data_IF_945545650745
#
_entry.id   IF_945545650745
#
_cell.length_a   1.000
_cell.length_b   1.000
_cell.length_c   1.000
_cell.angle_alpha   90.00
_cell.angle_beta   90.00
_cell.angle_gamma   90.00
#
_symmetry.space_group_name_H-M   'P 1'
#
loop_
_entity.id
_entity.type
_entity.pdbx_description
1 polymer ?
#
# COMPACT_ATOMS: atom_id res chain seq x y z
N UNK A 1 -8.50 -11.13 -11.07
CA UNK A 1 -8.97 -9.98 -11.21
C UNK A 1 -7.88 -8.54 -11.54
N UNK A 2 -7.18 -8.75 -11.32
CA UNK A 2 -6.05 -7.05 -11.55
C UNK A 2 -5.33 -7.86 -13.10
N UNK A 3 -5.84 -8.65 -13.60
CA UNK A 3 -5.31 -9.27 -15.03
C UNK A 3 -5.55 -8.11 -16.82
N UNK A 4 -6.83 -7.51 -16.40
CA UNK A 4 -6.85 -6.55 -17.26
C UNK A 4 -5.86 -5.14 -17.55
N UNK A 5 -4.86 -4.64 -16.74
CA UNK A 5 -4.19 -3.53 -16.58
C UNK A 5 -2.69 -3.62 -17.27
N UNK A 6 -2.68 -5.28 -17.67
CA UNK A 6 -1.50 -5.93 -18.40
C UNK A 6 -1.70 -6.65 -19.37
N UNK A 7 -2.86 -5.94 -20.19
CA UNK A 7 -2.87 -7.37 -21.19
C UNK A 7 -1.80 -7.68 -22.48
N UNK A 8 -0.95 -6.71 -22.78
CA UNK A 8 0.14 -7.08 -23.30
C UNK A 8 1.47 -7.90 -22.84
N UNK A 9 1.71 -7.12 -21.88
CA UNK A 9 2.68 -7.91 -20.92
C UNK A 9 2.14 -9.34 -20.50
N UNK A 10 0.34 -9.49 -20.28
CA UNK A 10 0.54 -11.12 -19.84
C UNK A 10 0.37 -11.84 -21.21
N UNK A 11 -0.29 -11.10 -22.39
CA UNK A 11 0.11 -11.91 -23.71
C UNK A 11 1.46 -12.56 -24.04
N UNK A 12 2.55 -11.45 -23.77
CA UNK A 12 4.10 -12.08 -23.79
C UNK A 12 4.06 -13.20 -22.87
N UNK A 13 3.90 -13.07 -21.78
CA UNK A 13 4.67 -13.81 -20.70
C UNK A 13 3.78 -15.39 -21.02
N UNK A 14 1.96 -15.09 -21.38
CA UNK A 14 1.53 -16.79 -22.38
C UNK A 14 2.35 -17.08 -23.32
N UNK A 15 2.69 -16.32 -23.83
CA UNK A 15 3.35 -17.14 -25.22
C UNK A 15 4.50 -17.43 -24.79
N UNK A 16 5.33 -17.27 -24.33
CA UNK A 16 6.86 -17.75 -23.67
C UNK A 16 6.59 -19.52 -23.23
N UNK A 17 5.15 -19.34 -22.10
CA UNK A 17 4.82 -20.13 -21.49
C UNK A 17 4.33 -21.50 -22.59
N UNK A 18 3.35 -21.15 -23.72
CA UNK A 18 3.05 -21.59 -24.88
C UNK A 18 3.88 -22.76 -26.03
N UNK A 19 4.71 -21.51 -26.40
CA UNK A 19 6.25 -21.90 -26.91
C UNK A 19 7.39 -22.87 -26.37
N UNK A 20 7.14 -23.53 -24.89
CA UNK A 20 8.26 -24.01 -23.95
C UNK A 20 9.30 -23.17 -23.74
N UNK A 21 9.34 -21.79 -24.16
CA UNK A 21 10.32 -21.00 -24.04
C UNK A 21 10.27 -20.72 -22.74
N UNK A 22 10.30 -20.65 -21.60
CA UNK A 22 10.23 -20.25 -20.23
C UNK A 22 11.91 -19.84 -19.98
N UNK A 23 12.50 -18.47 -19.80
CA UNK A 23 13.95 -18.40 -19.12
C UNK A 23 13.61 -18.50 -17.48
N UNK A 24 15.08 -19.19 -17.63
CA UNK A 24 15.52 -19.73 -16.25
C UNK A 24 15.36 -18.83 -15.23
N UNK A 25 15.83 -17.08 -15.65
CA UNK A 25 15.80 -16.35 -14.73
C UNK A 25 15.24 -14.82 -15.57
N UNK A 26 14.22 -13.84 -14.83
CA UNK A 26 13.36 -12.73 -15.67
C UNK A 26 13.48 -12.00 -14.90
N UNK A 27 13.96 -10.73 -15.08
CA UNK A 27 14.43 -9.90 -14.79
C UNK A 27 12.89 -8.57 -14.62
N UNK A 28 11.47 -8.68 -14.05
CA UNK A 28 10.47 -7.71 -14.85
C UNK A 28 10.53 -6.71 -13.75
N UNK A 29 10.79 -5.69 -14.60
CA UNK A 29 11.23 -4.03 -14.19
C UNK A 29 9.93 -2.96 -14.25
N UNK A 30 9.91 -2.19 -13.73
CA UNK A 30 8.94 -1.04 -14.30
C UNK A 30 8.96 -0.51 -12.88
N UNK A 31 8.26 1.27 -12.77
CA UNK A 31 8.11 1.95 -11.72
C UNK A 31 7.00 1.14 -10.82
N UNK A 32 7.15 1.79 -9.35
CA UNK A 32 6.23 1.25 -8.66
C UNK A 32 4.64 1.33 -8.79
N UNK A 33 3.90 0.56 -7.87
CA UNK A 33 2.60 1.00 -7.97
C UNK A 33 2.25 0.18 -9.52
N UNK A 34 2.86 -0.20 -10.32
CA UNK A 34 2.88 -0.84 -12.04
C UNK A 34 1.78 -2.60 -11.85
N UNK A 35 2.13 -3.06 -10.38
CA UNK A 35 1.79 -4.15 -10.16
C UNK A 35 2.63 -5.64 -10.84
N UNK A 36 3.62 -5.26 -10.32
CA UNK A 36 5.08 -6.55 -11.01
C UNK A 36 4.44 -7.30 -10.17
N UNK A 37 4.49 -7.42 -9.18
CA UNK A 37 4.77 -8.39 -8.13
C UNK A 37 3.50 -9.27 -8.29
N UNK A 38 2.34 -8.88 -8.11
CA UNK A 38 1.32 -9.91 -8.75
C UNK A 38 1.19 -10.39 -10.24
N UNK A 39 1.63 -9.80 -11.02
CA UNK A 39 2.12 -10.06 -12.20
C UNK A 39 3.15 -11.46 -12.16
N UNK A 40 3.86 -11.32 -11.31
CA UNK A 40 4.78 -12.17 -11.33
C UNK A 40 4.34 -13.62 -10.56
N UNK A 41 3.79 -13.19 -9.52
CA UNK A 41 2.68 -14.59 -8.61
C UNK A 41 1.56 -15.06 -9.88
N UNK A 42 0.94 -14.29 -10.68
CA UNK A 42 0.16 -14.58 -11.68
C UNK A 42 0.80 -15.88 -13.00
N UNK A 43 2.27 -14.95 -13.03
CA UNK A 43 2.76 -15.63 -14.15
C UNK A 43 3.47 -17.58 -14.01
N UNK A 44 3.54 -16.96 -12.39
CA UNK A 44 4.16 -18.16 -11.78
C UNK A 44 3.41 -19.35 -11.68
N UNK A 45 1.86 -18.72 -11.49
CA UNK A 45 0.61 -19.80 -11.35
C UNK A 45 0.28 -20.43 -12.38
N UNK A 46 0.48 -19.57 -13.90
CA UNK A 46 0.61 -19.94 -15.15
C UNK A 46 1.54 -21.39 -15.35
N UNK A 47 2.92 -20.95 -15.24
CA UNK A 47 3.67 -22.07 -15.44
C UNK A 47 3.84 -23.38 -14.73
N UNK A 48 2.85 -23.30 -13.56
CA UNK A 48 2.61 -24.47 -12.67
C UNK A 48 1.02 -24.77 -12.91
N UNK A 49 0.21 -24.15 -13.57
CA UNK A 49 -1.20 -24.88 -13.57
C UNK A 49 -0.86 -26.18 -14.54
N UNK A 50 -1.77 -27.17 -14.17
CA UNK A 50 -1.69 -28.75 -14.32
C UNK A 50 -2.76 -28.21 -15.87
N UNK A 51 -4.23 -27.15 -16.09
CA UNK A 51 -4.81 -27.36 -16.78
C UNK A 51 -5.08 -26.14 -17.04
N UNK A 52 -3.72 -25.30 -18.01
CA UNK A 52 -3.92 -23.67 -18.33
C UNK A 52 -4.68 -23.91 -19.69
N UNK A 53 -5.67 -23.12 -19.33
CA UNK A 53 -6.10 -21.75 -20.18
C UNK A 53 -5.58 -20.72 -21.63
N UNK A 54 -5.98 -20.50 -22.58
CA UNK A 54 -5.73 -19.97 -23.61
C UNK A 54 -4.93 -18.77 -22.82
N UNK A 55 -5.76 -18.28 -21.92
CA UNK A 55 -5.40 -16.52 -21.51
C UNK A 55 -5.24 -16.62 -20.19
N UNK A 56 -5.11 -17.72 -19.15
CA UNK A 56 -4.78 -17.84 -17.55
C UNK A 56 -4.91 -19.04 -17.50
N UNK A 57 -4.46 -18.96 -16.12
CA UNK A 57 -4.17 -20.43 -15.49
C UNK A 57 -6.04 -20.76 -14.83
N UNK A 58 -6.40 -21.94 -15.06
CA UNK A 58 -7.59 -22.55 -14.88
C UNK A 58 -8.03 -22.37 -13.10
N UNK A 59 -7.18 -21.84 -12.29
CA UNK A 59 -8.11 -21.36 -11.28
C UNK A 59 -8.53 -22.91 -10.56
N UNK A 60 -8.92 -24.01 -10.75
CA UNK A 60 -9.21 -24.66 -9.91
C UNK A 60 -8.81 -25.98 -9.54
N UNK A 61 -7.73 -26.09 -10.32
CA UNK A 61 -6.79 -27.70 -9.69
C UNK A 61 -5.88 -27.61 -8.67
N UNK A 62 -5.49 -28.63 -7.84
CA UNK A 62 -5.07 -28.24 -6.61
C UNK A 62 -3.58 -27.23 -6.67
N UNK A 63 -2.89 -27.21 -7.52
CA UNK A 63 -1.78 -26.04 -7.60
C UNK A 63 -2.94 -25.06 -7.95
N UNK A 64 -3.20 -24.51 -8.88
CA UNK A 64 -3.81 -23.08 -8.60
C UNK A 64 -4.26 -22.75 -7.12
N UNK A 65 -5.09 -23.93 -6.63
CA UNK A 65 -5.70 -23.54 -5.19
C UNK A 65 -4.64 -23.32 -4.11
N UNK A 66 -3.40 -24.10 -4.07
CA UNK A 66 -2.31 -23.27 -3.50
C UNK A 66 -1.54 -22.27 -3.94
N UNK A 67 -1.75 -21.42 -4.97
CA UNK A 67 -1.37 -20.39 -5.68
C UNK A 67 -1.91 -19.51 -4.76
N UNK A 68 -2.95 -19.83 -5.01
CA UNK A 68 -4.01 -18.57 -4.64
C UNK A 68 -3.99 -18.07 -3.20
N UNK A 69 -3.46 -19.51 -2.31
CA UNK A 69 -3.18 -18.94 -0.74
C UNK A 69 -1.59 -18.51 -0.75
N UNK A 70 -0.72 -18.30 -1.80
CA UNK A 70 0.70 -17.99 -1.90
C UNK A 70 1.24 -19.23 -0.95
N UNK A 71 0.76 -20.83 -1.07
CA UNK A 71 1.17 -22.09 -0.01
C UNK A 71 1.91 -23.10 -0.90
N UNK A 72 1.81 -22.81 -2.40
CA UNK A 72 2.44 -24.04 -3.01
C UNK A 72 3.64 -23.98 -2.39
N UNK A 73 4.60 -25.64 -2.29
CA UNK A 73 5.90 -25.97 -1.95
C UNK A 73 6.66 -25.59 -2.84
N UNK A 74 6.44 -25.62 -3.95
CA UNK A 74 7.38 -25.11 -5.07
C UNK A 74 7.32 -23.94 -5.24
N UNK A 75 6.78 -23.15 -4.39
CA UNK A 75 6.70 -21.48 -4.40
C UNK A 75 7.40 -21.12 -3.59
N UNK A 76 8.27 -20.47 -3.49
CA UNK A 76 9.26 -19.58 -2.51
C UNK A 76 9.32 -18.34 -2.81
N UNK A 77 9.92 -17.21 -1.88
CA UNK A 77 9.76 -15.95 -2.00
C UNK A 77 10.68 -15.57 -1.05
N UNK A 78 11.70 -14.26 -2.04
CA UNK A 78 12.81 -13.59 -1.04
C UNK A 78 11.89 -12.17 -1.12
N UNK A 79 11.98 -11.41 0.13
CA UNK A 79 11.70 -10.05 0.14
C UNK A 79 12.74 -9.34 0.94
N UNK A 80 13.00 -8.21 1.43
CA UNK A 80 13.55 -7.30 2.15
C UNK A 80 13.25 -7.97 3.83
N UNK A 81 13.62 -7.63 4.32
CA UNK A 81 13.48 -8.20 5.89
C UNK A 81 14.32 -6.75 7.06
N UNK A 82 13.72 -6.74 8.17
CA UNK A 82 14.49 -6.27 9.09
C UNK A 82 15.45 -7.18 10.01
N UNK A 83 16.45 -6.83 10.92
CA UNK A 83 16.96 -7.65 11.81
C UNK A 83 15.70 -7.71 12.90
N UNK A 84 15.60 -9.10 13.29
CA UNK A 84 14.82 -8.77 14.82
C UNK A 84 15.49 -8.40 16.13
N UNK A 85 16.76 -8.97 16.00
CA UNK A 85 17.62 -9.11 17.57
C UNK A 85 19.28 -8.83 16.86
N UNK A 86 20.15 -7.92 17.74
CA UNK A 86 21.22 -8.07 17.60
C UNK A 86 22.09 -9.70 17.77
N UNK A 87 22.28 -9.75 16.87
CA UNK A 87 23.24 -11.78 17.06
C UNK A 87 22.50 -12.66 16.43
N UNK A 88 20.93 -12.43 16.07
CA UNK A 88 20.61 -13.81 15.33
C UNK A 88 20.38 -13.28 13.65
N UNK A 89 20.59 -14.50 12.76
CA UNK A 89 20.30 -14.24 11.87
C UNK A 89 18.78 -14.37 11.11
N UNK A 90 18.87 -13.28 10.41
CA UNK A 90 16.88 -13.26 9.95
C UNK A 90 16.87 -13.31 8.71
N UNK A 91 15.97 -14.31 8.61
CA UNK A 91 15.68 -14.94 6.91
C UNK A 91 14.10 -14.74 6.63
N UNK A 92 13.33 -14.71 5.43
CA UNK A 92 12.43 -14.18 4.78
C UNK A 92 11.52 -15.13 5.54
N UNK A 93 11.83 -16.51 5.75
CA UNK A 93 10.73 -17.56 6.13
C UNK A 93 10.52 -17.15 8.18
N UNK A 94 11.12 -16.49 8.58
CA UNK A 94 10.60 -15.78 9.62
C UNK A 94 9.40 -14.42 9.63
N UNK A 95 9.17 -14.34 8.51
CA UNK A 95 8.06 -13.31 8.19
C UNK A 95 7.47 -13.87 7.11
N UNK A 96 7.56 -15.25 6.62
CA UNK A 96 6.55 -15.86 5.50
C UNK A 96 5.01 -15.77 5.58
N UNK A 97 4.41 -15.93 6.97
CA UNK A 97 3.40 -15.60 7.05
C UNK A 97 2.74 -14.55 7.22
N UNK A 98 3.01 -13.53 7.83
CA UNK A 98 2.88 -12.18 7.75
C UNK A 98 3.06 -11.85 6.41
N UNK A 99 3.94 -12.31 5.38
CA UNK A 99 4.10 -11.80 4.30
C UNK A 99 2.84 -12.38 2.84
N UNK A 100 2.41 -13.82 3.05
CA UNK A 100 1.44 -14.10 2.54
C UNK A 100 -0.06 -13.52 2.95
N UNK A 101 -0.04 -13.11 4.12
CA UNK A 101 -1.49 -12.41 4.54
C UNK A 101 -1.30 -10.80 3.86
N UNK A 102 -0.35 -10.52 3.88
CA UNK A 102 0.31 -8.97 3.51
C UNK A 102 -0.20 -8.61 2.24
N UNK A 103 0.44 -10.11 1.23
CA UNK A 103 0.31 -9.56 -0.44
C UNK A 103 -1.25 -10.25 -0.59
N UNK A 104 -1.96 -11.16 -0.03
CA UNK A 104 -3.28 -11.36 -0.55
C UNK A 104 -4.33 -9.99 -0.47
N UNK A 105 -3.80 -9.20 0.70
CA UNK A 105 -5.04 -8.52 1.35
C UNK A 105 -4.82 -7.56 0.32
N UNK A 106 -3.54 -7.00 0.10
CA UNK A 106 -2.45 -5.11 -0.72
C UNK A 106 -2.01 -6.07 -2.05
N UNK A 107 -2.62 -6.48 -3.25
CA UNK A 107 -1.71 -6.45 -3.85
C UNK A 107 -0.54 -5.82 -4.83
N UNK A 108 -1.03 -4.44 -4.45
CA UNK A 108 -0.43 -3.10 -4.72
C UNK A 108 0.06 -2.53 -3.44
N UNK A 109 1.33 -2.46 -3.17
CA UNK A 109 2.02 -1.66 -2.28
C UNK A 109 3.40 -1.62 -2.81
N UNK A 110 4.05 -0.93 -1.83
CA UNK A 110 5.43 -0.73 -1.75
C UNK A 110 6.19 -0.96 -0.73
N UNK A 111 7.34 -0.51 -0.54
CA UNK A 111 8.42 -0.93 0.66
C UNK A 111 8.05 -0.53 2.18
N UNK A 112 7.57 0.76 2.37
CA UNK A 112 6.79 1.35 3.17
C UNK A 112 5.33 0.62 4.00
N UNK A 113 5.19 0.53 3.46
CA UNK A 113 3.88 -0.55 3.59
C UNK A 113 4.19 -1.91 4.17
N UNK A 114 5.11 -2.44 3.57
CA UNK A 114 5.48 -3.72 4.07
C UNK A 114 6.66 -3.72 5.26
N UNK A 115 7.53 -2.28 5.54
CA UNK A 115 8.14 -1.65 6.80
C UNK A 115 6.82 -1.31 7.80
N UNK A 116 5.77 -0.95 7.40
CA UNK A 116 4.94 -0.78 8.16
C UNK A 116 4.12 -1.56 9.15
N UNK A 117 4.55 -2.88 8.46
CA UNK A 117 3.33 -4.35 8.32
C UNK A 117 4.17 -4.98 9.57
N UNK A 118 5.30 -4.72 9.02
CA UNK A 118 6.65 -5.42 10.45
C UNK A 118 6.62 -4.59 11.67
N UNK A 119 5.59 -3.35 11.76
CA UNK A 119 5.82 -2.16 12.69
C UNK A 119 7.48 -1.56 12.81
N UNK A 120 7.94 -1.46 11.42
CA UNK A 120 9.57 -1.19 11.32
C UNK A 120 9.70 0.05 10.52
N UNK A 121 9.12 0.78 10.45
CA UNK A 121 8.60 2.25 9.59
C UNK A 121 10.09 3.22 9.69
N UNK A 122 11.05 2.83 10.64
CA UNK A 122 12.23 3.63 10.25
C UNK A 122 13.44 2.92 10.47
N UNK A 123 13.12 1.63 10.40
CA UNK A 123 14.07 0.59 9.76
C UNK A 123 14.85 0.24 8.35
N UNK A 124 16.20 -0.11 8.10
CA UNK A 124 16.18 -0.46 6.51
C UNK A 124 15.65 -1.58 6.28
N UNK A 125 14.92 -2.47 5.88
CA UNK A 125 15.13 -3.53 5.12
C UNK A 125 16.07 -3.65 4.24
N UNK A 126 16.87 -5.41 4.30
CA UNK A 126 17.29 -5.90 3.44
C UNK A 126 17.35 -7.25 3.68
N UNK A 127 17.64 -7.74 2.12
CA UNK A 127 17.98 -9.14 1.65
C UNK A 127 19.35 -9.98 2.19
N UNK A 128 19.18 -10.40 3.36
CA UNK A 128 21.09 -10.41 3.74
C UNK A 128 21.63 -11.58 3.37
N UNK A 129 22.86 -11.99 3.41
CA UNK A 129 23.40 -12.96 2.96
C UNK A 129 23.09 -14.49 3.48
N UNK A 130 22.55 -14.53 4.60
CA UNK A 130 21.98 -16.22 5.22
C UNK A 130 20.56 -16.52 4.05
N UNK A 131 19.50 -15.33 3.65
CA UNK A 131 19.07 -15.74 2.90
C UNK A 131 19.65 -16.35 1.35
N UNK A 132 20.41 -16.09 0.79
CA UNK A 132 21.29 -17.27 -0.08
C UNK A 132 21.17 -18.61 0.34
N UNK A 133 21.81 -18.75 1.33
CA UNK A 133 21.92 -20.18 1.64
C UNK A 133 20.81 -20.95 1.95
N UNK A 134 19.67 -20.28 2.31
CA UNK A 134 17.91 -20.87 2.56
C UNK A 134 17.68 -21.35 0.84
N UNK A 135 18.21 -20.00 -0.01
CA UNK A 135 17.27 -20.18 -1.25
C UNK A 135 18.44 -21.22 -2.15
N UNK A 136 19.44 -21.59 -1.43
CA UNK A 136 20.23 -22.95 -2.25
C UNK A 136 19.39 -24.41 -1.27
N UNK A 137 19.40 -24.11 -0.45
CA UNK A 137 18.53 -25.48 0.77
C UNK A 137 17.13 -25.69 -0.07
N UNK A 138 16.30 -24.84 -0.35
CA UNK A 138 15.07 -24.52 -0.90
C UNK A 138 14.99 -25.44 -2.51
N UNK A 139 15.82 -24.84 -3.32
CA UNK A 139 16.08 -24.88 -4.47
C UNK A 139 16.91 -26.44 -5.05
N UNK A 140 17.71 -27.10 -3.59
CA UNK A 140 18.46 -28.51 -3.78
C UNK A 140 17.18 -29.47 -3.76
N UNK A 141 16.38 -29.39 -2.76
CA UNK A 141 15.22 -30.17 -2.99
C UNK A 141 14.45 -30.42 -3.85
N UNK A 142 13.90 -31.97 -4.23
CA UNK A 142 13.31 -32.36 -5.52
C UNK A 142 12.16 -31.30 -5.16
N UNK A 143 11.50 -31.29 -6.61
CA UNK A 143 9.95 -30.68 -6.46
C UNK A 143 9.04 -31.66 -6.47
N UNK A 144 7.91 -30.61 -5.54
CA UNK A 144 7.24 -31.91 -4.48
C UNK A 144 6.06 -32.20 -5.40
N UNK A 145 5.76 -31.88 -7.06
CA UNK A 145 4.98 -32.23 -7.89
C UNK A 145 5.48 -32.88 -8.75
N UNK A 146 6.68 -32.61 -9.23
CA UNK A 146 7.44 -32.65 -10.61
C UNK A 146 7.88 -32.02 -11.62
N UNK A 147 7.25 -30.78 -11.20
CA UNK A 147 7.15 -29.27 -12.01
C UNK A 147 8.15 -28.93 -11.80
N UNK A 148 7.87 -27.40 -12.09
CA UNK A 148 8.68 -26.00 -12.15
C UNK A 148 9.10 -25.38 -10.52
N UNK A 149 10.38 -25.51 -10.40
CA UNK A 149 10.09 -24.55 -8.51
C UNK A 149 10.48 -23.02 -9.27
N UNK A 150 9.72 -22.08 -8.33
CA UNK A 150 9.24 -20.70 -8.80
C UNK A 150 9.89 -19.93 -7.43
N UNK A 151 11.45 -19.41 -7.43
CA UNK A 151 12.03 -18.29 -6.48
C UNK A 151 11.39 -16.77 -7.35
N UNK A 152 10.38 -16.08 -6.20
CA UNK A 152 10.36 -15.05 -6.41
C UNK A 152 10.89 -13.82 -5.97
N UNK A 153 11.99 -12.89 -6.20
CA UNK A 153 12.83 -11.79 -5.43
C UNK A 153 12.32 -10.75 -5.49
N UNK A 154 11.69 -10.04 -4.46
CA UNK A 154 10.50 -8.87 -4.94
C UNK A 154 12.23 -7.73 -3.95
N UNK A 155 12.14 -7.03 -4.88
CA UNK A 155 13.22 -5.71 -4.93
C UNK A 155 14.81 -6.09 -4.41
N UNK A 156 15.11 -6.87 -5.58
CA UNK A 156 16.57 -7.82 -5.68
C UNK A 156 17.33 -6.64 -5.28
N UNK A 157 17.99 -5.25 -5.87
CA UNK A 157 17.82 -3.80 -5.43
C UNK A 157 18.18 -3.64 -3.94
N UNK A 158 17.85 -4.40 -2.84
CA UNK A 158 17.80 -4.66 -1.35
C UNK A 158 18.78 -5.83 -1.04
N UNK A 159 18.84 -6.31 -2.04
CA UNK A 159 20.15 -7.48 -1.55
C UNK A 159 21.60 -6.56 -1.23
N UNK A 160 22.25 -7.55 0.31
CA UNK A 160 23.76 -7.31 0.17
C UNK A 160 24.86 -7.53 -1.01
N UNK A 161 25.53 -6.75 -1.05
CA UNK A 161 26.60 -7.11 -2.29
C UNK A 161 26.82 -9.27 -2.05
N UNK A 162 27.36 -9.61 -0.83
CA UNK A 162 27.29 -11.06 -0.45
C UNK A 162 26.24 -12.21 -0.93
N UNK A 163 24.92 -11.82 0.09
CA UNK A 163 23.94 -12.22 -1.19
C UNK A 163 23.64 -12.54 -2.69
N UNK A 164 24.09 -11.09 -3.06
CA UNK A 164 23.96 -10.88 -4.79
C UNK A 164 24.98 -12.03 -5.36
N UNK A 165 26.05 -12.02 -4.97
CA UNK A 165 27.36 -12.00 -5.39
C UNK A 165 27.05 -14.28 -5.59
N UNK A 166 26.35 -14.79 -4.19
CA UNK A 166 25.93 -16.32 -4.19
C UNK A 166 24.95 -16.76 -4.69
N UNK A 167 23.67 -15.73 -5.71
CA UNK A 167 22.72 -15.58 -5.99
C UNK A 167 23.46 -16.02 -7.75
N UNK A 168 24.41 -15.24 -8.16
CA UNK A 168 25.32 -15.25 -9.18
C UNK A 168 25.92 -17.05 -9.64
N UNK A 169 25.75 -17.67 -8.78
CA UNK A 169 25.97 -19.08 -9.41
C UNK A 169 24.92 -19.95 -9.25
N UNK A 170 23.46 -19.87 -8.75
CA UNK A 170 22.65 -20.82 -9.31
C UNK A 170 21.87 -19.45 -10.40
N UNK A 171 22.30 -18.57 -10.43
CA UNK A 171 21.73 -18.28 -12.02
C UNK A 171 22.28 -18.13 -13.38
N UNK A 172 23.76 -18.76 -13.28
CA UNK A 172 24.89 -19.23 -14.07
C UNK A 172 24.67 -20.76 -14.69
N UNK A 173 24.07 -21.76 -13.44
CA UNK A 173 23.67 -23.08 -13.44
C UNK A 173 22.89 -23.59 -12.40
N UNK A 174 21.13 -22.62 -13.40
CA UNK A 174 20.30 -23.20 -12.17
C UNK A 174 19.63 -24.71 -12.02
N UNK A 175 19.34 -25.30 -11.19
CA UNK A 175 18.73 -26.32 -11.03
C UNK A 175 17.34 -26.91 -11.66
N UNK A 176 17.50 -27.81 -11.83
CA UNK A 176 16.47 -28.32 -13.33
C UNK A 176 15.27 -27.73 -12.97
N UNK A 177 14.28 -27.47 -14.30
CA UNK A 177 13.26 -26.96 -13.72
C UNK A 177 13.25 -25.88 -12.42
N UNK A 178 14.13 -24.95 -12.32
CA UNK A 178 13.97 -23.98 -11.35
C UNK A 178 13.41 -22.56 -12.24
N UNK A 179 12.56 -21.91 -12.02
CA UNK A 179 12.96 -19.96 -12.65
C UNK A 179 12.55 -18.95 -11.72
N UNK A 180 13.72 -18.07 -11.96
CA UNK A 180 13.66 -17.08 -10.66
C UNK A 180 12.84 -15.93 -11.84
N UNK A 181 12.05 -15.52 -10.78
CA UNK A 181 11.44 -14.35 -11.16
C UNK A 181 11.98 -12.99 -10.22
N UNK A 182 12.75 -11.73 -10.61
CA UNK A 182 13.16 -11.20 -9.93
C UNK A 182 12.49 -9.82 -10.21
N UNK A 183 11.89 -9.04 -9.14
CA UNK A 183 10.76 -8.08 -9.31
C UNK A 183 11.50 -6.94 -9.09
N UNK A 184 11.74 -5.87 -10.04
CA UNK A 184 12.80 -4.87 -9.54
C UNK A 184 11.57 -3.12 -9.73
N UNK A 185 12.45 -2.47 -8.62
CA UNK A 185 11.79 -0.92 -9.32
C UNK A 185 13.07 -0.14 -9.62
N UNK A 186 14.48 -0.45 -8.89
CA UNK A 186 15.27 0.08 -9.38
C UNK A 186 16.34 -1.04 -9.72
N UNK A 187 16.12 -1.28 -11.54
CA UNK A 187 16.79 -2.15 -12.13
C UNK A 187 18.75 -2.15 -12.24
N UNK A 188 18.98 -0.65 -12.43
CA UNK A 188 19.97 -0.21 -12.45
C UNK A 188 21.07 0.12 -10.97
N UNK A 189 20.08 -0.24 -9.94
CA UNK A 189 20.72 -0.31 -8.72
C UNK A 189 21.21 -1.65 -8.09
N UNK A 190 20.79 -2.90 -9.46
CA UNK A 190 20.83 -4.44 -9.90
C UNK A 190 22.53 -4.70 -9.71
N UNK A 191 23.30 -5.56 -9.23
CA UNK A 191 24.97 -5.72 -10.06
C UNK A 191 24.20 -6.54 -11.10
N UNK A 192 25.33 -5.57 -12.40
CA UNK A 192 24.90 -5.89 -13.85
C UNK A 192 25.85 -7.21 -14.15
N UNK A 193 26.08 -7.18 -13.08
CA UNK A 193 26.27 -9.26 -13.07
C UNK A 193 25.04 -10.17 -13.76
N UNK A 194 23.99 -9.81 -12.54
CA UNK A 194 22.96 -10.32 -12.46
C UNK A 194 22.04 -9.72 -14.07
N UNK A 195 22.20 -8.84 -14.14
CA UNK A 195 21.38 -7.95 -15.06
C UNK A 195 21.70 -9.09 -16.19
N UNK A 196 22.96 -9.02 -16.77
CA UNK A 196 23.62 -9.75 -17.64
C UNK A 196 22.80 -11.67 -17.82
N UNK A 197 22.70 -12.34 -16.95
CA UNK A 197 22.18 -13.29 -16.39
C UNK A 197 20.60 -13.32 -16.57
N UNK A 198 20.27 -12.22 -16.73
CA UNK A 198 18.50 -12.21 -16.61
C UNK A 198 17.53 -11.86 -18.23
N UNK A 199 16.80 -12.13 -17.90
CA UNK A 199 15.71 -11.73 -19.46
C UNK A 199 14.82 -10.57 -18.77
N UNK A 200 15.46 -9.68 -19.74
CA UNK A 200 14.97 -8.15 -18.98
C UNK A 200 13.50 -8.15 -19.16
N UNK A 201 12.38 -8.24 -18.67
CA UNK A 201 11.15 -7.65 -19.31
C UNK A 201 10.58 -6.57 -18.58
N UNK A 202 10.39 -5.68 -19.30
CA UNK A 202 9.71 -4.11 -19.27
C UNK A 202 8.52 -4.09 -18.86
N UNK A 203 8.02 -3.48 -17.86
CA UNK A 203 6.34 -2.99 -17.66
C UNK A 203 6.41 -1.73 -17.19
N UNK A 204 5.60 -1.18 -18.32
CA UNK A 204 5.51 0.24 -18.53
C UNK A 204 4.10 1.01 -17.64
N UNK A 205 4.03 1.69 -17.10
CA UNK A 205 3.05 2.77 -16.56
C UNK A 205 1.67 2.50 -16.67
N UNK A 206 0.78 2.05 -15.65
CA UNK A 206 -0.77 1.24 -16.33
C UNK A 206 -1.37 2.92 -17.24
N UNK A 207 -1.96 2.29 -18.46
CA UNK A 207 -2.53 3.42 -19.21
C UNK A 207 -3.79 4.20 -18.52
N UNK A 208 -4.04 5.77 -18.14
CA UNK A 208 -5.21 6.49 -17.68
C UNK A 208 -6.21 5.94 -17.74
N UNK A 209 -6.91 5.57 -19.03
CA UNK A 209 -7.74 4.60 -18.99
C UNK A 209 -8.14 3.45 -19.06
N UNK A 210 -6.94 2.44 -18.59
CA UNK A 210 -7.36 1.35 -18.02
C UNK A 210 -7.52 1.83 -16.49
N UNK A 211 -6.91 2.87 -16.16
CA UNK A 211 -6.87 3.10 -14.44
C UNK A 211 -8.12 3.16 -13.93
N UNK A 212 -8.47 4.59 -14.78
CA UNK A 212 -10.16 4.90 -14.80
C UNK A 212 -11.62 3.61 -14.47
N UNK A 213 -10.96 3.09 -15.87
CA UNK A 213 -11.84 1.94 -15.75
C UNK A 213 -12.17 0.77 -14.69
N UNK A 214 -11.05 0.68 -14.20
CA UNK A 214 -10.79 -0.27 -12.87
C UNK A 214 -11.66 0.55 -11.77
N UNK A 215 -10.95 1.54 -11.62
CA UNK A 215 -11.67 2.83 -10.78
C UNK A 215 -13.27 2.81 -10.36
N UNK A 216 -13.41 2.99 -11.88
CA UNK A 216 -15.32 2.91 -11.80
C UNK A 216 -15.83 1.75 -11.63
N UNK A 217 -15.32 0.68 -11.73
CA UNK A 217 -15.78 -1.05 -11.64
C UNK A 217 -15.81 -1.51 -10.72
N UNK A 218 -14.54 -1.28 -10.04
CA UNK A 218 -14.38 -2.15 -8.82
C UNK A 218 -14.71 -1.12 -7.60
N UNK A 219 -14.51 0.20 -7.61
CA UNK A 219 -14.30 1.09 -6.31
C UNK A 219 -15.50 1.89 -6.63
N UNK A 220 -16.67 1.89 -7.46
CA UNK A 220 -17.67 2.62 -7.54
C UNK A 220 -17.46 4.56 -8.18
N UNK A 221 -16.20 4.55 -8.21
CA UNK A 221 -16.76 5.98 -8.57
C UNK A 221 -16.92 6.63 -9.99
N UNK A 222 -17.62 7.66 -9.59
CA UNK A 222 -17.75 8.38 -10.98
C UNK A 222 -16.84 8.91 -12.37
N UNK A 223 -17.16 8.87 -13.51
CA UNK A 223 -16.05 8.55 -14.32
C UNK A 223 -15.36 10.05 -14.28
N UNK A 224 -15.57 11.05 -13.88
CA UNK A 224 -14.64 12.60 -14.00
C UNK A 224 -14.09 12.42 -12.58
N UNK A 225 -14.14 11.84 -11.64
CA UNK A 225 -13.46 11.61 -10.31
C UNK A 225 -12.35 10.18 -11.07
N UNK A 226 -13.00 9.46 -11.55
CA UNK A 226 -12.07 8.35 -12.13
C UNK A 226 -10.94 9.10 -12.96
N UNK A 227 -11.33 9.83 -13.96
CA UNK A 227 -10.71 10.37 -15.19
C UNK A 227 -9.30 11.33 -14.26
N UNK A 228 -9.35 12.59 -13.27
CA UNK A 228 -9.18 12.98 -12.53
C UNK A 228 -7.87 12.28 -11.56
N UNK A 229 -8.68 11.10 -11.27
CA UNK A 229 -7.56 10.18 -10.21
C UNK A 229 -6.32 9.73 -11.24
N UNK A 230 -7.16 9.10 -12.08
CA UNK A 230 -6.12 8.36 -12.95
C UNK A 230 -5.13 9.46 -13.69
N UNK A 231 -5.76 10.21 -13.84
CA UNK A 231 -3.91 11.36 -14.43
C UNK A 231 -3.14 11.69 -13.53
N UNK A 232 -3.97 11.81 -12.40
CA UNK A 232 -2.46 12.54 -11.05
C UNK A 232 -2.15 11.43 -11.13
N UNK A 233 -2.06 9.91 -11.15
CA UNK A 233 -1.72 8.69 -10.89
C UNK A 233 -0.27 8.29 -11.37
N UNK A 234 -0.57 9.01 -12.63
CA UNK A 234 0.72 9.11 -13.74
C UNK A 234 1.51 7.56 -14.03
N UNK A 235 0.24 6.90 -14.52
CA UNK A 235 0.55 5.19 -14.57
C UNK A 235 0.88 4.38 -13.03
N UNK A 236 0.56 5.17 -12.34
CA UNK A 236 0.98 4.67 -10.68
C UNK A 236 -0.40 4.00 -9.82
N UNK A 237 -1.27 3.14 -9.85
CA UNK A 237 -1.57 2.10 -9.66
C UNK A 237 -2.11 2.48 -8.03
N UNK A 238 -1.15 2.07 -7.45
CA UNK A 238 -1.03 2.45 -5.67
C UNK A 238 -0.93 3.58 -5.37
N UNK A 239 -0.64 5.23 -6.20
CA UNK A 239 -0.97 6.24 -5.69
C UNK A 239 -2.46 6.70 -5.98
N UNK A 240 -2.90 6.13 -7.28
CA UNK A 240 -4.56 5.86 -7.38
C UNK A 240 -5.34 5.33 -6.16
N UNK A 241 -4.38 4.47 -5.34
CA UNK A 241 -5.52 3.78 -4.36
C UNK A 241 -5.06 4.68 -3.17
N UNK A 242 -3.91 4.96 -2.72
CA UNK A 242 -3.58 6.11 -1.75
C UNK A 242 -4.91 7.37 -2.07
N UNK A 243 -4.77 8.08 -3.02
CA UNK A 243 -5.99 9.15 -3.27
C UNK A 243 -6.95 9.09 -2.83
N UNK A 244 -7.47 7.70 -3.56
CA UNK A 244 -9.24 6.82 -3.09
C UNK A 244 -9.27 7.26 -1.43
N UNK A 245 -8.44 6.39 -0.66
CA UNK A 245 -8.23 6.13 0.69
C UNK A 245 -8.42 7.74 1.51
N UNK A 246 -7.12 8.85 0.89
CA UNK A 246 -7.23 9.88 1.21
C UNK A 246 -8.48 10.56 1.21
N UNK A 247 -9.17 10.55 -0.09
CA UNK A 247 -10.72 11.23 -0.11
C UNK A 247 -11.40 10.34 1.09
N UNK A 248 -11.67 9.38 0.84
CA UNK A 248 -12.52 8.60 1.84
C UNK A 248 -12.29 8.92 3.29
N UNK A 249 -11.14 8.88 3.95
CA UNK A 249 -10.45 9.29 5.37
C UNK A 249 -11.36 10.95 5.45
N UNK A 250 -10.84 11.53 4.51
CA UNK A 250 -10.98 13.28 4.57
C UNK A 250 -12.86 13.46 4.54
N UNK A 251 -13.49 12.62 3.37
CA UNK A 251 -15.12 12.52 4.13
C UNK A 251 -15.22 11.92 4.99
N UNK A 252 -14.93 11.05 5.83
CA UNK A 252 -14.79 10.71 7.13
C UNK A 252 -14.92 11.82 8.29
N UNK A 253 -13.51 12.67 8.19
CA UNK A 253 -13.26 13.30 8.77
C UNK A 253 -14.35 14.29 8.95
N UNK A 254 -14.18 14.99 7.92
CA UNK A 254 -15.29 16.19 7.59
C UNK A 254 -16.90 15.90 8.10
N UNK A 255 -17.27 14.36 7.93
CA UNK A 255 -18.51 14.11 8.77
C UNK A 255 -18.40 14.81 10.63
N UNK A 256 -17.46 13.62 10.73
CA UNK A 256 -17.36 14.08 12.35
C UNK A 256 -16.87 15.41 13.02
N UNK A 257 -15.86 16.45 11.62
CA UNK A 257 -15.77 17.35 12.27
C UNK A 257 -17.21 18.32 12.15
N UNK A 258 -18.07 18.27 11.03
CA UNK A 258 -19.65 18.89 10.96
C UNK A 258 -20.71 18.22 12.52
N UNK A 259 -20.61 16.95 12.29
CA UNK A 259 -20.78 16.72 13.62
C UNK A 259 -20.73 17.21 15.10
N UNK A 260 -19.34 17.66 15.18
CA UNK A 260 -18.88 18.01 16.35
C UNK A 260 -19.01 19.35 16.48
N UNK A 261 -18.90 19.73 15.67
CA UNK A 261 -19.80 21.52 15.33
C UNK A 261 -21.03 21.97 15.82
N UNK A 262 -21.86 21.09 15.41
CA UNK A 262 -22.82 20.98 15.99
C UNK A 262 -23.46 20.88 16.64
N UNK A 263 -22.98 19.57 17.41
CA UNK A 263 -23.49 19.01 18.91
C UNK A 263 -23.01 19.62 19.66
N UNK A 264 -21.40 20.87 19.77
CA UNK A 264 -20.92 21.97 20.75
C UNK A 264 -22.20 23.12 20.13
N UNK A 265 -22.31 23.58 19.52
CA UNK A 265 -23.32 24.90 19.34
C UNK A 265 -24.32 24.20 19.82
N UNK A 266 -25.31 23.07 19.40
CA UNK A 266 -26.90 22.67 20.47
C UNK A 266 -26.10 21.78 22.04
N UNK A 267 -25.37 22.01 22.04
CA UNK A 267 -25.00 21.72 23.86
C UNK A 267 -25.36 20.50 23.92
N UNK A 268 -25.14 18.97 23.06
CA UNK A 268 -25.38 17.82 23.09
C UNK A 268 -24.72 17.18 23.99
N UNK A 269 -24.61 16.98 25.49
CA UNK A 269 -23.51 16.28 26.12
C UNK A 269 -23.73 14.89 25.72
N UNK A 270 -24.99 14.38 26.11
CA UNK A 270 -25.01 12.56 25.84
C UNK A 270 -24.42 12.34 24.53
N UNK A 271 -24.90 13.04 23.78
CA UNK A 271 -24.39 12.82 21.99
C UNK A 271 -22.73 13.40 21.84
N UNK A 272 -22.17 14.11 22.24
CA UNK A 272 -20.52 14.67 21.96
C UNK A 272 -19.94 13.27 22.75
N UNK A 273 -20.55 12.28 24.01
CA UNK A 273 -19.65 11.54 24.41
C UNK A 273 -19.81 10.02 23.63
N UNK A 274 -20.91 9.86 22.84
CA UNK A 274 -20.66 9.07 21.83
C UNK A 274 -20.38 9.62 20.85
N UNK A 275 -20.20 10.57 20.19
CA UNK A 275 -19.08 11.17 19.16
C UNK A 275 -17.67 10.59 19.46
N UNK A 276 -17.15 11.58 20.90
CA UNK A 276 -15.88 11.03 21.80
C UNK A 276 -15.61 9.50 21.70
N UNK A 277 -16.40 8.73 21.64
CA UNK A 277 -16.21 6.98 21.99
C UNK A 277 -15.96 6.71 19.93
N UNK A 278 -16.65 7.32 19.40
CA UNK A 278 -16.43 6.81 17.80
C UNK A 278 -14.89 7.19 17.59
N UNK A 279 -15.30 8.73 17.68
CA UNK A 279 -13.29 8.75 17.01
C UNK A 279 -12.14 8.06 18.13
N UNK A 280 -12.31 7.98 19.07
CA UNK A 280 -11.48 7.03 20.36
C UNK A 280 -11.58 5.65 20.08
N UNK A 281 -12.23 5.54 19.32
CA UNK A 281 -12.07 3.68 18.22
C UNK A 281 -11.33 3.79 17.38
N UNK A 282 -11.12 4.87 16.46
CA UNK A 282 -10.04 4.82 15.53
C UNK A 282 -8.76 4.72 16.34
N UNK A 283 -7.75 3.78 15.31
CA UNK A 283 -6.27 3.98 15.48
C UNK A 283 -5.65 5.25 15.46
N UNK A 284 -4.70 5.48 16.49
CA UNK A 284 -4.38 6.79 17.20
C UNK A 284 -3.17 7.39 15.87
N UNK A 285 -2.58 6.71 14.92
CA UNK A 285 -2.63 7.84 13.49
C UNK A 285 -3.60 8.26 12.80
N UNK A 286 -5.03 7.62 12.67
CA UNK A 286 -6.06 8.35 12.19
C UNK A 286 -6.55 8.99 13.31
N UNK A 287 -6.62 9.16 14.75
CA UNK A 287 -6.80 10.39 15.81
C UNK A 287 -5.51 11.30 15.21
N UNK A 288 -4.63 11.74 15.63
CA UNK A 288 -3.92 12.81 15.12
C UNK A 288 -3.98 12.96 13.89
N UNK A 289 -4.49 12.32 12.27
CA UNK A 289 -4.84 12.93 11.41
C UNK A 289 -6.03 13.56 11.26
N UNK A 290 -7.06 12.92 11.88
CA UNK A 290 -8.33 14.02 12.45
C UNK A 290 -8.09 14.95 12.87
N UNK A 291 -7.30 15.32 14.06
CA UNK A 291 -7.01 16.55 14.41
C UNK A 291 -6.48 17.82 13.78
N UNK A 292 -5.18 17.19 12.42
CA UNK A 292 -4.75 17.82 11.89
C UNK A 292 -5.55 18.31 10.57
N UNK A 293 -6.94 17.80 10.21
CA UNK A 293 -8.14 17.67 9.49
C UNK A 293 -8.80 18.98 9.94
N UNK A 294 -9.08 18.83 11.35
CA UNK A 294 -10.02 19.98 12.49
C UNK A 294 -9.30 21.55 12.08
N UNK A 295 -8.32 20.98 12.43
CA UNK A 295 -7.00 22.56 12.41
C UNK A 295 -7.12 22.97 11.19
N UNK A 296 -7.06 22.13 9.59
CA UNK A 296 -6.71 22.39 8.35
C UNK A 296 -8.34 23.51 8.45
N UNK A 297 -9.44 22.69 8.84
CA UNK A 297 -10.59 23.40 8.44
C UNK A 297 -10.77 24.50 9.21
N UNK A 298 -10.43 24.62 10.53
CA UNK A 298 -10.24 25.86 11.69
C UNK A 298 -10.26 27.04 10.61
N UNK A 299 -8.79 27.25 9.98
CA UNK A 299 -7.72 28.19 9.52
C UNK A 299 -8.54 28.31 8.23
N UNK A 300 -8.90 27.46 7.42
CA UNK A 300 -9.35 27.58 5.90
C UNK A 300 -10.84 29.07 6.67
N UNK A 301 -11.86 28.32 7.23
CA UNK A 301 -13.19 28.76 7.99
C UNK A 301 -12.65 30.25 8.13
N UNK A 302 -11.84 30.34 8.72
CA UNK A 302 -11.15 31.76 9.30
C UNK A 302 -11.04 32.76 8.41
N UNK A 303 -10.00 32.29 7.30
CA UNK A 303 -9.23 33.12 6.13
C UNK A 303 -10.75 32.83 5.20
N UNK A 304 -11.38 32.36 5.34
CA UNK A 304 -12.47 32.49 4.01
C UNK A 304 -13.63 33.98 4.43
N UNK A 305 -13.80 34.12 6.09
CA UNK A 305 -14.02 35.54 6.63
C UNK A 305 -13.33 36.30 5.70
N UNK A 306 -12.06 36.34 5.39
CA UNK A 306 -11.45 38.27 4.86
C UNK A 306 -11.77 37.48 3.06
N UNK A 307 -13.18 36.73 2.80
CA UNK A 307 -13.26 36.97 1.36
C UNK A 307 -12.04 36.69 0.23
N UNK A 308 -10.89 36.49 0.59
CA UNK A 308 -9.88 36.15 -0.31
C UNK A 308 -9.76 34.59 -0.42
N UNK A 309 -10.54 34.36 -2.03
CA UNK A 309 -10.73 32.87 -2.39
C UNK A 309 -9.28 32.57 -2.90
N UNK A 310 -8.43 32.83 -3.37
CA UNK A 310 -7.09 32.23 -3.77
C UNK A 310 -6.05 32.07 -2.33
N UNK A 311 -6.65 32.18 -1.18
CA UNK A 311 -5.92 31.54 -0.32
C UNK A 311 -6.74 30.52 0.76
N UNK A 312 -8.02 29.70 -0.19
CA UNK A 312 -9.00 29.01 0.70
C UNK A 312 -8.95 28.12 -0.37
N UNK A 313 -8.70 26.71 0.61
CA UNK A 313 -8.47 25.40 -0.17
C UNK A 313 -8.86 24.59 0.38
N UNK A 314 -10.41 24.63 0.01
CA UNK A 314 -11.54 23.82 0.34
C UNK A 314 -12.17 23.12 -0.72
N UNK A 315 -12.45 21.53 -0.57
CA UNK A 315 -13.30 21.26 -1.69
C UNK A 315 -14.72 21.75 -1.91
N UNK A 316 -15.88 21.23 -2.88
CA UNK A 316 -17.15 21.63 -2.47
C UNK A 316 -18.09 21.38 -1.73
N UNK A 317 -17.96 20.61 -1.17
CA UNK A 317 -18.86 20.36 0.17
C UNK A 317 -18.56 21.09 1.50
N UNK A 318 -16.87 20.96 1.53
CA UNK A 318 -15.90 22.21 2.44
C UNK A 318 -16.78 23.05 2.12
N UNK A 319 -16.52 23.54 0.98
CA UNK A 319 -16.85 25.28 0.69
C UNK A 319 -18.39 25.62 0.82
N UNK A 320 -19.31 24.71 0.77
CA UNK A 320 -20.88 24.66 0.95
C UNK A 320 -21.51 25.14 2.68
N UNK A 321 -20.67 23.87 3.25
CA UNK A 321 -20.39 23.74 4.57
C UNK A 321 -19.76 25.44 4.97
N UNK A 322 -19.01 25.92 4.56
CA UNK A 322 -18.30 26.85 5.16
C UNK A 322 -18.82 28.49 5.34
N UNK A 323 -19.93 28.16 3.77
CA UNK A 323 -21.03 29.64 3.69
C UNK A 323 -21.28 29.83 5.39
N UNK A 324 -21.49 28.85 5.70
CA UNK A 324 -22.63 28.98 6.73
C UNK A 324 -21.65 28.77 8.49
N UNK A 325 -20.67 27.76 8.60
CA UNK A 325 -19.93 28.10 9.18
C UNK A 325 -18.79 29.17 9.95
N UNK A 326 -18.10 29.16 8.61
CA UNK A 326 -17.23 30.39 8.64
C UNK A 326 -17.45 31.61 9.67
N UNK A 327 -18.83 32.17 9.73
CA UNK A 327 -19.21 33.20 10.68
C UNK A 327 -18.68 32.74 12.40
N UNK A 328 -18.84 31.61 12.55
CA UNK A 328 -18.34 31.24 14.16
C UNK A 328 -16.77 31.12 14.58
N UNK A 329 -16.12 31.33 13.41
CA UNK A 329 -14.86 30.94 13.62
C UNK A 329 -14.23 32.61 13.51
N UNK A 330 -13.62 33.21 14.70
CA UNK A 330 -13.40 34.71 14.76
C UNK A 330 -12.01 34.86 15.06
N UNK A 331 -11.79 36.39 15.31
CA UNK A 331 -10.53 36.56 15.90
C UNK A 331 -10.36 36.43 17.04
N UNK A 332 -11.67 36.57 18.07
CA UNK A 332 -11.81 36.12 19.62
C UNK A 332 -11.65 34.53 19.96
N UNK A 333 -11.88 33.51 19.00
CA UNK A 333 -11.75 32.05 19.41
C UNK A 333 -10.50 31.77 18.38
N UNK A 334 -10.59 32.03 17.27
CA UNK A 334 -9.09 30.78 16.50
C UNK A 334 -7.92 30.68 17.04
N UNK A 335 -7.79 31.03 17.92
CA UNK A 335 -6.52 30.99 18.58
C UNK A 335 -6.68 29.88 19.85
N UNK A 336 -7.68 30.24 20.67
CA UNK A 336 -8.39 29.64 21.54
C UNK A 336 -8.69 27.94 21.02
N UNK A 337 -9.17 27.91 19.65
CA UNK A 337 -9.79 26.43 18.95
C UNK A 337 -8.60 25.71 18.75
N UNK A 338 -7.69 26.70 18.28
CA UNK A 338 -5.94 25.72 17.31
C UNK A 338 -5.16 25.65 18.51
N UNK A 339 -4.99 25.85 19.94
CA UNK A 339 -4.59 25.64 21.22
C UNK A 339 -5.33 24.35 21.42
N UNK A 340 -6.62 24.32 21.60
CA UNK A 340 -7.01 22.54 22.37
C UNK A 340 -6.70 21.61 21.59
N UNK A 341 -6.87 21.99 19.91
CA UNK A 341 -6.67 20.80 19.00
C UNK A 341 -5.61 20.63 19.40
N UNK A 342 -4.20 21.84 19.21
CA UNK A 342 -3.03 21.08 19.46
C UNK A 342 -2.40 20.24 20.77
N UNK A 343 -3.45 20.94 21.75
CA UNK A 343 -3.40 19.93 23.27
C UNK A 343 -3.44 18.67 23.19
N UNK A 344 -4.97 18.33 22.44
CA UNK A 344 -5.31 16.83 22.48
C UNK A 344 -4.34 16.72 21.51
N UNK A 345 -3.74 16.79 19.84
CA UNK A 345 -2.73 15.69 19.25
C UNK A 345 -1.51 15.77 20.06
N UNK A 346 -1.19 16.71 20.79
CA UNK A 346 -0.40 15.97 22.15
C UNK A 346 -0.45 15.14 23.18
N UNK A 347 -1.71 15.28 23.48
CA UNK A 347 -2.47 13.97 24.29
C UNK A 347 -2.13 12.55 23.82
N UNK A 348 -2.59 12.74 22.29
CA UNK A 348 -2.83 11.41 21.50
C UNK A 348 -1.40 10.96 21.57
N UNK A 349 -0.92 11.75 21.09
CA UNK A 349 0.55 11.64 21.14
C UNK A 349 1.37 10.74 22.64
N UNK A 350 1.02 11.31 23.64
CA UNK A 350 1.69 10.96 24.53
C UNK A 350 1.01 9.71 25.31
N UNK A 351 0.20 8.64 24.76
CA UNK A 351 -1.15 7.51 24.76
C UNK A 351 -1.90 8.32 26.03
N UNK A 352 -2.28 9.54 26.07
CA UNK A 352 -3.63 9.36 27.14
C UNK A 352 -4.29 8.74 26.77
N UNK A 353 -5.18 8.77 27.31
CA UNK A 353 -7.09 7.88 27.20
C UNK A 353 -7.66 8.76 26.06
N UNK A 354 -7.70 8.20 24.99
CA UNK A 354 -8.72 8.42 23.51
C UNK A 354 -9.89 9.25 24.02
N UNK A 355 -10.55 8.59 24.39
CA UNK A 355 -12.29 8.77 24.81
C UNK A 355 -12.23 10.13 25.77
N UNK A 356 -11.31 10.12 27.10
CA UNK A 356 -11.17 11.32 27.47
C UNK A 356 -10.50 12.64 26.92
N UNK A 357 -9.74 12.50 26.10
CA UNK A 357 -9.33 13.38 25.57
C UNK A 357 -10.26 14.23 24.77
N UNK A 358 -10.66 13.33 23.35
CA UNK A 358 -12.01 13.95 22.37
C UNK A 358 -13.29 14.41 23.23
N UNK A 359 -13.69 13.73 24.11
CA UNK A 359 -14.64 14.29 25.47
C UNK A 359 -14.07 15.58 25.94
N UNK A 360 -13.25 15.43 26.43
CA UNK A 360 -12.67 17.24 26.97
C UNK A 360 -12.76 17.99 25.78
N UNK A 361 -12.40 17.58 24.91
CA UNK A 361 -11.95 18.89 24.03
C UNK A 361 -13.33 19.58 23.33
N UNK A 362 -14.64 18.06 23.08
CA UNK A 362 -15.57 18.37 22.50
C UNK A 362 -16.47 19.43 23.74
N UNK A 363 -16.35 19.17 24.92
CA UNK A 363 -16.56 20.10 25.61
C UNK A 363 -16.15 21.67 25.59
N UNK A 364 -14.97 21.47 25.60
CA UNK A 364 -14.14 23.19 25.51
C UNK A 364 -14.65 23.39 24.21
N UNK A 365 -15.19 22.98 22.94
CA UNK A 365 -15.53 23.98 22.26
C UNK A 365 -17.00 24.32 22.29
N UNK A 366 -17.92 23.50 22.90
CA UNK A 366 -18.84 24.59 23.45
C UNK A 366 -18.80 25.93 23.92
N UNK A 367 -17.79 26.45 24.49
CA UNK A 367 -17.12 27.48 25.22
C UNK A 367 -16.90 28.40 24.12
N UNK A 368 -15.71 27.48 23.27
CA UNK A 368 -14.54 28.66 22.36
C UNK A 368 -16.13 29.01 20.90
N UNK A 369 -17.09 28.22 20.72
CA UNK A 369 -17.96 28.43 19.26
C UNK A 369 -18.83 29.45 20.08
N UNK A 370 -18.76 30.43 21.40
CA UNK A 370 -19.94 30.99 21.89
C UNK A 370 -19.22 32.81 21.88
N UNK A 371 -17.96 32.71 22.05
CA UNK A 371 -16.95 33.90 22.42
C UNK A 371 -17.09 34.37 20.73
#
# INVERSE_FOLDING_TARGET
PYTTLFRSAKQQLIAEVKEGRIPHAQLICGPEGTGKLPLAIAYARYICCENRGEQDACGICPTCVKFNKLIHPDLHFVFPVIKKKAGKDTVCDDFIADWRNFVLQNPYFNLNHWLKEMGAENQQAQIFVKESDEIVRKLSLKSSQGGYKIMIIWLPEKMNVECSNKLLKLLEEPPAMTVFLLVSEEPDAILQTIQSRTQRFNIHGIKEPEISKVLQTKYGLQPEDADDIAHRSEGNFLKALETIHLSEENKLFFELFINLMRLSYQRKIREMRQWSDAVASMGRERQKNFLAYCQRMIRENFIYNFHQRDLVYMNPEEQNFSTRFAPFVNERNVMGIMDELSEAQLHIGQNVNPKMVFFDFSLKMIVLLKN
#
